data_IF_922038100182
#
_entry.id   IF_922038100182
#
_cell.length_a   1.000
_cell.length_b   1.000
_cell.length_c   1.000
_cell.angle_alpha   90.00
_cell.angle_beta   90.00
_cell.angle_gamma   90.00
#
_symmetry.space_group_name_H-M   'P 1'
#
loop_
_entity.id
_entity.type
_entity.pdbx_description
1 polymer ?
#
# COMPACT_ATOMS: atom_id res chain seq x y z
N UNK A 1 9.65 15.36 30.39
CA UNK A 1 8.74 16.01 30.09
C UNK A 1 8.82 16.04 28.26
N UNK A 2 7.69 15.32 28.18
CA UNK A 2 7.29 15.65 26.31
C UNK A 2 7.51 16.81 26.11
N UNK A 3 8.15 17.33 25.36
CA UNK A 3 8.03 18.78 24.90
C UNK A 3 7.30 18.93 24.17
N UNK A 4 6.52 20.16 24.25
CA UNK A 4 4.79 20.61 23.40
C UNK A 4 5.32 20.22 22.11
N UNK A 5 6.53 20.21 21.19
CA UNK A 5 7.10 20.02 20.13
C UNK A 5 6.54 18.73 20.22
N UNK A 6 6.87 17.84 20.32
CA UNK A 6 6.81 16.25 19.83
C UNK A 6 4.95 15.51 20.83
N UNK A 7 4.65 14.91 19.46
CA UNK A 7 3.37 14.22 20.47
C UNK A 7 2.87 12.58 19.95
N UNK A 8 3.16 11.70 20.47
CA UNK A 8 3.04 10.72 20.63
C UNK A 8 1.71 9.24 20.10
N UNK A 9 1.47 8.93 19.52
CA UNK A 9 0.42 7.93 20.03
C UNK A 9 0.39 6.63 19.66
N UNK A 10 0.46 5.25 20.11
CA UNK A 10 0.25 4.07 20.00
C UNK A 10 -0.95 3.52 20.16
N UNK A 11 -1.34 2.50 19.81
CA UNK A 11 -2.53 1.49 19.83
C UNK A 11 -1.66 0.39 19.00
N UNK A 12 -2.86 -1.02 20.16
CA UNK A 12 -2.27 -2.36 19.48
C UNK A 12 -3.67 -3.03 19.56
N UNK A 13 -3.79 -3.92 18.87
CA UNK A 13 -5.03 -4.64 19.05
C UNK A 13 -4.81 -5.99 18.47
N UNK A 14 -5.65 -7.27 18.93
CA UNK A 14 -5.61 -9.13 19.31
C UNK A 14 -7.06 -9.35 18.76
N UNK A 15 -7.42 -9.41 17.68
CA UNK A 15 -8.85 -9.90 17.04
C UNK A 15 -8.78 -11.53 17.23
N UNK A 16 -9.74 -11.86 17.63
CA UNK A 16 -9.56 -13.34 17.70
C UNK A 16 -11.07 -13.64 17.08
N UNK A 17 -11.00 -14.68 15.87
CA UNK A 17 -11.89 -15.62 15.07
C UNK A 17 -12.33 -14.54 13.87
N UNK A 18 -11.32 -13.28 13.44
CA UNK A 18 -11.51 -12.92 12.42
C UNK A 18 -11.10 -13.76 10.92
N UNK A 19 -12.26 -13.70 10.12
CA UNK A 19 -12.70 -14.22 8.72
C UNK A 19 -11.38 -13.99 7.84
N UNK A 20 -10.42 -14.41 7.43
CA UNK A 20 -10.66 -14.70 6.12
C UNK A 20 -11.13 -15.45 4.93
N UNK A 21 -11.46 -14.82 3.49
CA UNK A 21 -12.12 -15.35 2.79
C UNK A 21 -11.60 -16.10 1.70
N UNK A 22 -10.13 -16.26 1.77
CA UNK A 22 -9.42 -17.21 1.46
C UNK A 22 -9.14 -16.66 -0.43
N UNK A 23 -9.60 -15.31 -0.09
CA UNK A 23 -8.69 -14.97 -1.85
C UNK A 23 -7.23 -14.56 -1.87
N UNK A 24 -6.62 -14.02 -1.02
CA UNK A 24 -5.17 -14.16 -0.97
C UNK A 24 -4.77 -12.83 -1.55
N UNK A 25 -3.64 -11.82 -1.77
CA UNK A 25 -3.95 -10.67 -2.00
C UNK A 25 -3.90 -9.46 -3.01
N UNK A 26 -4.63 -11.05 -4.13
CA UNK A 26 -4.70 -10.89 -5.23
C UNK A 26 -3.94 -9.80 -6.31
N UNK A 27 -2.54 -9.69 -6.00
CA UNK A 27 -1.84 -9.17 -7.06
C UNK A 27 -0.72 -9.89 -7.86
N UNK A 28 -1.17 -10.01 -9.01
CA UNK A 28 -0.96 -10.94 -9.90
C UNK A 28 -1.98 -11.71 -10.87
N UNK A 29 -1.59 -12.56 -11.67
CA UNK A 29 -2.25 -13.51 -12.53
C UNK A 29 -2.36 -14.31 -11.97
N UNK A 30 -3.30 -14.50 -10.60
CA UNK A 30 -3.87 -15.73 -10.01
C UNK A 30 -2.93 -16.40 -8.88
N UNK A 31 -1.47 -16.35 -9.56
CA UNK A 31 -0.67 -17.45 -9.12
C UNK A 31 0.31 -17.07 -8.07
N UNK A 32 0.96 -15.66 -8.57
CA UNK A 32 2.09 -15.31 -7.74
C UNK A 32 1.84 -13.99 -7.51
N UNK A 33 1.78 -13.74 -6.11
CA UNK A 33 1.38 -12.96 -5.25
C UNK A 33 1.82 -13.29 -3.95
N UNK A 34 2.39 -11.89 -3.42
CA UNK A 34 3.30 -12.13 -1.95
C UNK A 34 2.52 -12.36 -0.65
N UNK A 35 1.07 -12.79 -0.78
CA UNK A 35 0.42 -13.60 -0.34
C UNK A 35 -1.05 -14.39 -0.46
N UNK A 36 -0.75 -15.87 -1.18
CA UNK A 36 -1.09 -15.99 -2.24
C UNK A 36 -2.86 -17.20 -1.43
N UNK A 37 -3.45 -17.68 -1.67
CA UNK A 37 -4.66 -18.46 -1.14
C UNK A 37 -3.64 -19.32 -0.11
N UNK A 38 -4.39 -19.67 1.25
CA UNK A 38 -3.28 -20.84 2.00
C UNK A 38 -4.68 -21.33 2.96
N UNK A 39 -5.54 -21.29 2.41
CA UNK A 39 -6.45 -22.47 3.04
C UNK A 39 -6.11 -23.91 2.72
N UNK A 40 -6.48 -24.82 3.82
CA UNK A 40 -6.42 -26.30 3.41
C UNK A 40 -6.27 -26.97 2.48
N UNK A 41 -7.39 -26.75 1.56
CA UNK A 41 -8.11 -27.34 0.47
C UNK A 41 -6.84 -26.75 -0.53
N UNK A 42 -6.69 -25.52 -0.68
CA UNK A 42 -5.99 -24.98 -1.94
C UNK A 42 -4.28 -24.97 -1.71
N UNK A 43 -3.69 -24.93 -0.55
CA UNK A 43 -2.57 -25.64 0.04
C UNK A 43 -2.36 -27.24 -0.44
N UNK A 44 -3.36 -28.35 -0.06
CA UNK A 44 -3.45 -29.47 -0.62
C UNK A 44 -3.39 -29.58 -2.15
N UNK A 45 -4.16 -28.65 -2.53
CA UNK A 45 -4.45 -28.63 -4.30
C UNK A 45 -2.56 -28.40 -4.91
N UNK A 46 -2.28 -27.32 -4.94
CA UNK A 46 -1.25 -26.80 -4.51
C UNK A 46 0.48 -27.98 -4.50
N UNK A 47 -0.15 -29.52 -3.87
CA UNK A 47 0.98 -30.37 -3.27
C UNK A 47 0.31 -31.45 -4.24
N UNK A 48 -0.90 -31.51 -4.96
CA UNK A 48 -1.18 -32.54 -5.78
C UNK A 48 -0.74 -32.71 -6.80
N UNK A 49 -0.34 -34.07 -7.62
CA UNK A 49 0.22 -34.65 -7.96
C UNK A 49 -0.19 -34.10 -9.47
N UNK A 50 -1.45 -33.45 -9.76
CA UNK A 50 -1.96 -33.15 -10.75
C UNK A 50 -1.53 -31.67 -10.97
N UNK A 51 -1.21 -30.82 -9.80
CA UNK A 51 -0.87 -30.02 -10.71
C UNK A 51 1.03 -29.75 -10.29
N UNK A 52 1.80 -30.56 -9.72
CA UNK A 52 2.84 -30.47 -9.74
C UNK A 52 3.44 -31.38 -11.26
N UNK A 53 2.51 -31.99 -11.50
CA UNK A 53 2.78 -32.52 -13.44
C UNK A 53 2.49 -31.18 -14.40
N UNK A 54 1.84 -30.53 -14.02
CA UNK A 54 1.31 -29.27 -14.57
C UNK A 54 2.05 -28.52 -14.88
N UNK A 55 2.57 -28.24 -13.51
CA UNK A 55 4.10 -27.25 -13.24
C UNK A 55 5.53 -27.73 -13.92
N UNK A 56 5.24 -29.09 -14.36
CA UNK A 56 6.47 -30.15 -14.88
C UNK A 56 6.24 -29.58 -16.29
N UNK A 57 4.94 -30.18 -16.82
CA UNK A 57 4.65 -29.89 -18.13
C UNK A 57 5.13 -28.41 -18.76
N UNK A 58 4.67 -27.23 -17.97
CA UNK A 58 4.85 -25.99 -18.21
C UNK A 58 6.02 -25.95 -17.99
N UNK A 59 7.33 -26.43 -17.63
CA UNK A 59 8.87 -26.09 -17.55
C UNK A 59 9.52 -26.45 -18.61
N UNK A 60 8.80 -27.87 -19.07
CA UNK A 60 9.44 -28.46 -20.15
C UNK A 60 8.72 -27.60 -21.44
N UNK A 61 7.76 -27.23 -21.76
CA UNK A 61 7.30 -26.57 -22.72
C UNK A 61 6.27 -25.14 -22.14
N UNK A 62 6.36 -24.19 -21.89
CA UNK A 62 5.73 -23.28 -21.66
C UNK A 62 4.65 -22.51 -22.48
N UNK A 63 4.88 -23.06 -23.83
CA UNK A 63 3.74 -22.75 -24.94
C UNK A 63 2.74 -23.78 -24.99
N UNK A 64 2.75 -24.83 -24.64
CA UNK A 64 2.03 -25.79 -25.07
C UNK A 64 0.84 -25.61 -24.61
N UNK A 65 -0.32 -25.71 -26.15
CA UNK A 65 -1.88 -25.46 -25.45
C UNK A 65 -2.31 -25.68 -25.05
N UNK A 66 -2.28 -27.43 -25.06
CA UNK A 66 -2.92 -28.76 -24.15
C UNK A 66 -2.58 -28.34 -22.71
N UNK A 67 -1.78 -27.83 -22.35
CA UNK A 67 -1.36 -27.67 -20.76
C UNK A 67 -1.82 -27.16 -19.89
N UNK A 68 -3.49 -27.31 -19.48
CA UNK A 68 -3.95 -26.93 -18.82
C UNK A 68 -4.00 -26.62 -16.90
N UNK A 69 -3.66 -26.18 -16.38
CA UNK A 69 -4.17 -26.40 -14.80
C UNK A 69 -5.12 -26.57 -14.27
N UNK A 70 -5.07 -27.87 -13.24
CA UNK A 70 -6.08 -28.58 -13.17
C UNK A 70 -7.23 -27.77 -12.08
N UNK A 71 -8.49 -27.72 -12.24
CA UNK A 71 -9.71 -27.22 -11.48
C UNK A 71 -8.81 -27.18 -10.25
N UNK A 72 -8.92 -25.35 -9.84
CA UNK A 72 -8.76 -24.76 -8.63
C UNK A 72 -9.96 -25.16 -7.61
N UNK A 73 -8.97 -25.57 -6.01
CA UNK A 73 -10.58 -25.79 -5.05
C UNK A 73 -11.18 -24.46 -4.98
N UNK A 74 -12.94 -24.74 -4.46
CA UNK A 74 -13.80 -23.61 -4.14
C UNK A 74 -12.80 -22.88 -3.28
N UNK A 75 -13.60 -21.49 -3.09
CA UNK A 75 -13.07 -20.83 -2.09
C UNK A 75 -13.26 -21.26 -0.49
N UNK A 76 -12.47 -21.35 0.23
CA UNK A 76 -12.38 -21.91 1.85
C UNK A 76 -12.25 -20.92 2.89
N UNK A 77 -13.52 -19.69 2.97
CA UNK A 77 -13.36 -18.98 4.34
C UNK A 77 -12.77 -19.59 5.21
N UNK A 78 -12.23 -19.34 6.13
CA UNK A 78 -11.47 -19.91 7.69
C UNK A 78 -11.26 -18.93 8.56
N UNK A 79 -11.54 -19.10 10.11
CA UNK A 79 -10.80 -18.27 10.68
C UNK A 79 -9.24 -17.69 11.50
N UNK A 80 -9.39 -16.65 12.01
CA UNK A 80 -7.49 -16.76 12.14
C UNK A 80 -7.61 -15.22 13.09
N UNK A 81 -6.20 -15.46 13.97
CA UNK A 81 -6.01 -14.18 14.97
C UNK A 81 -5.73 -12.89 14.06
N UNK A 82 -6.24 -11.71 14.29
CA UNK A 82 -5.56 -10.86 13.85
C UNK A 82 -5.26 -9.92 15.04
N UNK A 83 -3.98 -9.58 14.24
CA UNK A 83 -2.55 -8.21 15.00
C UNK A 83 -2.81 -7.53 13.86
N UNK A 84 -3.16 -5.86 15.13
CA UNK A 84 -3.44 -4.70 14.87
C UNK A 84 -2.43 -3.81 15.52
N UNK A 85 -1.83 -3.07 14.77
CA UNK A 85 -0.34 -2.56 15.25
C UNK A 85 -1.01 -0.96 14.61
N UNK A 86 -1.02 0.15 15.75
CA UNK A 86 -1.25 1.72 14.63
C UNK A 86 -0.09 2.20 15.73
N UNK A 87 0.90 3.33 15.40
CA UNK A 87 2.16 3.96 15.73
C UNK A 87 2.06 5.26 15.35
N UNK A 88 2.44 6.67 15.94
CA UNK A 88 2.16 7.46 15.02
C UNK A 88 3.05 8.42 16.12
N UNK A 89 3.90 9.71 14.93
CA UNK A 89 4.51 10.84 16.15
C UNK A 89 4.24 12.09 15.26
N UNK A 90 3.86 12.75 15.87
CA UNK A 90 4.56 14.58 15.39
C UNK A 90 5.19 15.40 15.93
N UNK A 91 6.31 15.91 15.11
CA UNK A 91 7.26 16.96 15.77
C UNK A 91 7.26 17.69 15.21
N UNK A 92 7.06 18.86 15.80
CA UNK A 92 7.42 20.74 15.33
C UNK A 92 8.64 21.24 15.97
N UNK A 93 9.90 21.00 15.15
CA UNK A 93 11.41 21.55 15.43
C UNK A 93 11.35 22.83 15.31
N UNK A 94 10.98 23.65 14.79
CA UNK A 94 10.30 24.82 14.44
C UNK A 94 9.11 25.25 14.27
N UNK A 95 8.89 26.04 14.71
CA UNK A 95 7.37 26.56 14.26
C UNK A 95 6.43 26.61 13.49
N UNK A 96 7.39 26.88 11.82
CA UNK A 96 6.55 26.48 10.75
C UNK A 96 6.72 25.32 9.99
N UNK A 97 7.55 24.06 10.54
CA UNK A 97 7.55 23.08 10.58
C UNK A 97 6.89 22.01 10.74
N UNK A 98 6.04 21.45 10.37
CA UNK A 98 4.98 20.17 11.01
C UNK A 98 5.69 19.36 10.23
N UNK A 99 5.91 17.89 11.24
CA UNK A 99 6.45 17.11 10.51
C UNK A 99 5.69 15.37 11.24
N UNK A 100 4.89 14.87 10.43
CA UNK A 100 4.00 13.39 10.83
C UNK A 100 4.70 12.36 10.51
N UNK A 101 4.79 11.39 11.19
CA UNK A 101 4.95 9.75 10.72
C UNK A 101 3.85 9.18 11.87
N UNK A 102 3.19 7.78 10.24
CA UNK A 102 2.49 6.85 10.92
C UNK A 102 2.92 5.59 10.50
N UNK A 103 2.63 4.98 11.33
CA UNK A 103 3.12 3.37 11.15
C UNK A 103 1.27 2.52 11.58
N UNK A 104 0.98 2.01 10.61
CA UNK A 104 0.06 1.06 10.54
C UNK A 104 0.53 -0.40 10.04
N UNK A 105 0.12 -1.24 11.26
CA UNK A 105 0.35 -3.02 10.42
C UNK A 105 -0.63 -3.48 10.64
N UNK A 106 -1.04 -4.80 9.99
CA UNK A 106 -2.45 -5.52 10.50
C UNK A 106 -1.69 -6.79 9.70
N UNK A 107 -1.68 -7.85 10.38
CA UNK A 107 -1.30 -9.35 10.14
C UNK A 107 -2.32 -10.20 10.17
N UNK A 108 -3.04 -11.40 9.86
CA UNK A 108 -4.04 -12.04 9.95
C UNK A 108 -3.66 -13.12 9.73
N UNK A 109 -3.25 -14.29 10.45
CA UNK A 109 -2.99 -15.77 10.62
C UNK A 109 -4.41 -17.11 10.82
N UNK A 110 -4.16 -17.67 9.87
CA UNK A 110 -5.04 -18.51 10.25
C UNK A 110 -4.83 -19.62 11.02
N UNK A 111 -5.98 -20.02 11.77
CA UNK A 111 -6.33 -21.33 13.02
C UNK A 111 -5.58 -22.71 11.89
N UNK A 112 -6.16 -22.95 10.84
CA UNK A 112 -6.37 -24.29 10.45
C UNK A 112 -4.70 -24.71 9.69
N UNK A 113 -3.86 -23.67 9.22
CA UNK A 113 -2.84 -23.15 8.36
C UNK A 113 -1.72 -23.08 8.98
N UNK A 114 -2.06 -22.21 10.68
CA UNK A 114 -0.87 -21.45 11.02
C UNK A 114 0.26 -19.69 10.06
N UNK A 115 -0.35 -20.21 8.51
CA UNK A 115 0.23 -19.32 7.62
C UNK A 115 -0.55 -18.02 7.45
N UNK A 116 -0.07 -16.84 7.09
CA UNK A 116 -0.23 -15.80 7.55
C UNK A 116 -0.94 -15.31 6.02
N UNK A 117 -2.65 -14.90 6.40
CA UNK A 117 -3.49 -14.73 4.84
C UNK A 117 -3.19 -13.07 4.76
N UNK A 118 -2.51 -12.20 5.52
CA UNK A 118 -1.90 -11.22 5.05
C UNK A 118 -0.97 -10.63 5.93
N UNK A 119 0.42 -9.65 5.67
CA UNK A 119 0.84 -9.03 6.89
C UNK A 119 1.10 -7.28 5.42
N UNK A 120 0.59 -6.69 6.57
CA UNK A 120 0.74 -5.13 5.46
C UNK A 120 1.00 -4.54 6.69
N UNK A 121 2.29 -3.76 6.44
CA UNK A 121 3.29 -2.75 7.06
C UNK A 121 3.31 -1.03 5.68
N UNK A 122 2.41 -0.21 6.61
CA UNK A 122 1.81 1.10 5.94
C UNK A 122 2.71 1.89 6.70
N UNK A 123 3.66 2.53 5.84
CA UNK A 123 4.37 3.74 6.71
C UNK A 123 3.84 5.25 5.76
N UNK A 124 3.66 6.10 6.60
CA UNK A 124 2.95 7.43 5.85
C UNK A 124 3.80 8.76 6.82
N UNK A 125 4.54 9.23 5.87
CA UNK A 125 5.20 10.45 6.28
C UNK A 125 4.74 11.65 5.70
N UNK A 126 4.19 12.67 6.87
CA UNK A 126 3.97 13.93 6.38
C UNK A 126 4.41 15.02 6.79
N UNK A 127 4.89 16.28 6.00
CA UNK A 127 5.65 17.33 6.15
C UNK A 127 5.27 18.56 5.67
N UNK A 128 4.98 19.45 6.70
CA UNK A 128 4.49 20.60 6.01
C UNK A 128 5.26 22.45 6.54
N UNK A 129 6.11 22.81 5.57
CA UNK A 129 6.91 23.27 5.66
C UNK A 129 6.38 25.32 5.27
N UNK A 130 5.76 26.08 6.01
CA UNK A 130 5.37 27.38 6.13
C UNK A 130 6.38 28.29 6.10
N UNK A 131 6.94 28.85 4.64
CA UNK A 131 7.58 29.83 4.31
C UNK A 131 7.30 30.99 4.91
N UNK A 132 6.06 31.61 4.78
CA UNK A 132 5.04 32.83 5.24
C UNK A 132 3.73 32.48 5.10
N UNK A 133 3.05 33.12 5.48
CA UNK A 133 1.67 33.05 6.15
C UNK A 133 0.99 32.79 4.65
N UNK A 134 1.56 33.30 3.31
CA UNK A 134 0.88 33.11 2.02
C UNK A 134 1.58 31.84 0.89
N UNK A 135 2.97 31.05 1.89
CA UNK A 135 3.60 30.33 1.07
C UNK A 135 4.20 29.37 1.71
N UNK A 136 3.47 28.16 0.93
CA UNK A 136 3.73 26.78 1.74
C UNK A 136 4.31 25.98 1.15
N UNK A 137 4.73 24.96 1.78
CA UNK A 137 5.09 23.36 0.80
C UNK A 137 4.58 22.32 1.85
N UNK A 138 4.56 21.14 0.90
CA UNK A 138 3.83 19.88 1.99
C UNK A 138 4.64 19.23 1.05
N UNK A 139 4.81 17.89 1.31
CA UNK A 139 5.50 16.78 1.29
C UNK A 139 4.50 15.36 1.93
N UNK A 140 4.14 14.31 1.52
CA UNK A 140 3.79 13.03 1.97
C UNK A 140 4.71 11.86 1.15
N UNK A 141 4.92 11.16 1.44
CA UNK A 141 5.79 9.90 1.31
C UNK A 141 4.80 8.35 1.99
N UNK A 142 4.17 7.92 1.24
CA UNK A 142 3.24 6.58 1.49
C UNK A 142 3.93 5.32 0.51
N UNK A 143 4.59 4.46 1.77
CA UNK A 143 4.87 2.90 1.61
C UNK A 143 3.72 2.25 2.13
N UNK A 144 3.55 1.14 1.23
CA UNK A 144 2.85 -0.10 1.17
C UNK A 144 3.57 -1.37 1.03
N UNK A 145 3.68 -2.09 2.39
CA UNK A 145 4.25 -3.35 2.10
C UNK A 145 3.46 -4.38 1.01
N UNK A 146 2.71 -4.66 1.35
CA UNK A 146 1.46 -5.61 0.90
C UNK A 146 1.58 -5.02 -0.81
N UNK A 147 1.65 -4.25 -1.00
CA UNK A 147 1.68 -3.79 -2.72
C UNK A 147 3.15 -3.98 -3.34
N UNK A 148 4.40 -3.88 -2.56
CA UNK A 148 5.54 -3.42 -2.39
C UNK A 148 5.49 -2.05 -2.92
N UNK A 149 4.73 -1.29 -2.67
CA UNK A 149 4.73 0.33 -3.38
C UNK A 149 5.08 1.79 -2.09
N UNK A 150 5.08 2.51 -3.43
CA UNK A 150 6.18 3.82 -2.78
C UNK A 150 5.19 4.77 -3.55
N UNK A 151 4.45 5.59 -2.75
CA UNK A 151 4.01 7.12 -3.76
C UNK A 151 4.64 8.40 -2.67
N UNK A 152 4.77 9.26 -3.72
CA UNK A 152 5.29 10.40 -3.40
C UNK A 152 4.47 11.40 -3.92
N UNK A 153 4.24 12.51 -2.89
CA UNK A 153 3.08 13.83 -3.24
C UNK A 153 3.85 14.98 -2.82
N UNK A 154 4.12 15.81 -3.40
CA UNK A 154 4.87 17.34 -2.88
C UNK A 154 3.85 18.67 -3.72
N UNK A 155 3.34 19.74 -3.37
CA UNK A 155 2.97 20.55 -3.12
C UNK A 155 3.25 21.66 -2.72
N UNK A 156 3.62 22.62 -3.69
CA UNK A 156 4.15 24.05 -3.31
C UNK A 156 2.73 25.12 -3.26
N UNK A 157 2.08 25.95 -2.53
CA UNK A 157 0.87 26.61 -2.59
C UNK A 157 1.52 28.06 -2.06
N UNK A 158 1.09 29.00 -2.74
CA UNK A 158 0.81 29.93 -2.92
C UNK A 158 -0.58 31.36 -2.59
N UNK A 159 -0.90 31.77 -1.59
CA UNK A 159 -2.48 32.04 -1.23
C UNK A 159 -2.42 33.51 -0.87
N UNK A 160 -2.09 34.42 -1.29
CA UNK A 160 -1.57 35.61 -0.89
C UNK A 160 -3.60 36.64 -0.32
N UNK A 161 -4.44 35.87 -0.68
CA UNK A 161 -5.58 36.46 -0.33
C UNK A 161 -6.76 35.35 -0.53
N UNK A 162 -7.80 35.70 0.54
CA UNK A 162 -9.33 35.00 0.02
C UNK A 162 -10.06 35.44 -1.29
N UNK A 163 -9.46 34.44 -2.47
CA UNK A 163 -9.44 34.69 -3.50
C UNK A 163 -8.65 34.44 -4.56
N UNK A 164 -7.11 34.61 -4.55
CA UNK A 164 -6.64 34.26 -5.13
C UNK A 164 -5.12 33.11 -4.59
N UNK A 165 -4.89 32.19 -5.59
CA UNK A 165 -3.96 31.40 -5.14
C UNK A 165 -4.12 30.58 -6.42
N UNK A 166 -2.60 30.22 -6.13
CA UNK A 166 -1.74 29.33 -7.00
C UNK A 166 -1.11 27.76 -6.32
N UNK A 167 -1.18 26.97 -6.93
CA UNK A 167 -0.87 25.53 -6.63
C UNK A 167 0.42 24.93 -7.78
N UNK A 168 1.57 24.46 -7.78
CA UNK A 168 2.37 23.54 -7.93
C UNK A 168 2.59 22.06 -7.17
N UNK A 169 2.33 21.36 -8.52
CA UNK A 169 2.26 19.80 -7.68
C UNK A 169 2.43 18.95 -8.49
N UNK A 170 3.34 17.83 -7.76
CA UNK A 170 4.06 16.32 -8.37
C UNK A 170 3.72 15.35 -7.53
N UNK A 171 2.89 14.37 -8.52
CA UNK A 171 2.68 13.27 -7.95
C UNK A 171 3.62 11.97 -8.52
N UNK A 172 3.87 11.24 -7.77
CA UNK A 172 4.86 9.70 -7.96
C UNK A 172 4.44 8.40 -7.46
N UNK A 173 4.69 7.29 -8.41
CA UNK A 173 4.07 5.81 -7.32
C UNK A 173 5.00 5.26 -8.25
N UNK A 174 5.83 4.33 -7.28
CA UNK A 174 6.85 3.76 -7.72
C UNK A 174 6.47 2.11 -7.22
N UNK A 175 6.74 1.05 -7.71
CA UNK A 175 7.00 -0.11 -6.83
C UNK A 175 8.63 -0.43 -6.57
N UNK A 176 8.55 -1.41 -5.61
CA UNK A 176 10.21 -1.85 -5.57
C UNK A 176 10.09 -3.64 -5.12
N UNK A 177 10.52 -4.02 -6.19
CA UNK A 177 10.93 -5.39 -5.76
C UNK A 177 8.72 -6.15 -5.50
N UNK A 178 7.91 -5.51 -6.18
CA UNK A 178 6.68 -5.50 -6.65
C UNK A 178 6.43 -6.28 -7.65
N UNK A 179 4.64 -6.37 -8.03
CA UNK A 179 4.27 -6.73 -9.29
C UNK A 179 3.60 -5.71 -9.92
N UNK A 180 3.85 -5.76 -11.10
CA UNK A 180 2.83 -4.19 -11.77
C UNK A 180 1.64 -4.48 -11.84
N UNK A 181 1.06 -3.39 -10.85
CA UNK A 181 -0.55 -3.60 -10.55
C UNK A 181 -1.74 -3.49 -11.81
N UNK A 182 -1.08 -3.73 -13.43
CA UNK A 182 -1.47 -3.81 -14.57
C UNK A 182 -1.09 -5.18 -15.23
N UNK A 183 0.00 -5.13 -15.26
CA UNK A 183 0.18 -6.55 -15.98
C UNK A 183 0.34 -8.00 -15.20
N UNK A 184 0.37 -7.52 -13.78
CA UNK A 184 1.16 -8.67 -12.38
C UNK A 184 2.53 -9.27 -13.05
N UNK A 185 2.98 -8.88 -13.83
CA UNK A 185 4.59 -8.81 -13.97
C UNK A 185 5.41 -8.77 -12.47
N UNK A 186 6.37 -9.91 -12.02
CA UNK A 186 7.07 -9.16 -10.99
C UNK A 186 8.03 -8.38 -11.53
N UNK A 187 8.25 -7.02 -11.05
CA UNK A 187 9.16 -6.14 -10.96
C UNK A 187 10.17 -6.03 -9.87
N UNK A 188 11.31 -6.38 -10.37
CA UNK A 188 12.74 -7.10 -9.66
C UNK A 188 13.62 -5.51 -9.15
N UNK A 189 13.40 -4.49 -9.60
CA UNK A 189 13.84 -3.25 -9.77
C UNK A 189 12.82 -2.20 -9.05
N UNK A 190 13.25 -0.94 -9.22
CA UNK A 190 12.47 0.34 -8.97
C UNK A 190 11.95 0.85 -10.20
N UNK A 191 10.43 0.53 -10.20
CA UNK A 191 9.40 0.88 -11.64
C UNK A 191 8.69 1.72 -11.27
N UNK A 192 8.63 2.68 -12.11
CA UNK A 192 7.56 3.67 -12.03
C UNK A 192 6.00 3.04 -12.87
N UNK A 193 5.48 3.60 -12.06
CA UNK A 193 3.72 3.21 -12.40
C UNK A 193 3.07 4.55 -12.98
N UNK A 194 3.53 5.47 -11.96
CA UNK A 194 2.72 6.65 -12.54
C UNK A 194 3.13 7.94 -12.47
N UNK A 195 3.44 8.75 -13.30
CA UNK A 195 3.82 10.52 -12.53
C UNK A 195 2.64 11.53 -12.96
N UNK A 196 2.43 12.37 -12.33
CA UNK A 196 2.03 13.81 -12.64
C UNK A 196 2.03 14.87 -12.62
N UNK A 197 2.36 15.64 -13.08
CA UNK A 197 2.52 17.16 -12.67
C UNK A 197 1.82 18.03 -13.09
N UNK A 198 1.33 19.05 -12.08
CA UNK A 198 0.13 19.94 -12.11
C UNK A 198 0.35 20.88 -11.81
N UNK A 199 -0.24 22.28 -12.07
CA UNK A 199 -0.05 23.43 -11.64
C UNK A 199 -2.06 24.29 -11.68
N UNK A 200 -2.75 24.58 -10.64
CA UNK A 200 -3.48 25.08 -10.72
C UNK A 200 -3.92 26.36 -10.23
N UNK A 201 -4.53 27.13 -11.10
CA UNK A 201 -4.72 28.54 -10.47
C UNK A 201 -6.05 29.07 -10.06
N UNK A 202 -6.41 29.73 -9.12
CA UNK A 202 -7.76 30.23 -8.90
C UNK A 202 -8.07 31.63 -8.60
N UNK A 203 -8.35 32.67 -9.13
CA UNK A 203 -8.65 34.39 -9.14
C UNK A 203 -10.35 34.33 -9.00
N UNK A 204 -10.63 35.12 -7.75
CA UNK A 204 -12.02 36.13 -7.45
C UNK A 204 -12.29 36.83 -8.09
N UNK A 205 -12.69 37.43 -8.81
CA UNK A 205 -12.98 38.93 -9.15
C UNK A 205 -14.35 39.20 -8.55
N UNK A 206 -13.65 40.65 -7.67
CA UNK A 206 -14.87 41.18 -6.50
C UNK A 206 -15.50 42.12 -7.37
N UNK A 207 -16.59 42.52 -8.11
CA UNK A 207 -17.22 43.86 -8.52
C UNK A 207 -18.07 44.36 -7.22
N UNK A 208 -17.34 45.42 -6.48
CA UNK A 208 -18.46 46.48 -6.06
C UNK A 208 -19.00 46.73 -6.89
N UNK A 209 -20.74 47.20 -6.56
CA UNK A 209 -21.54 47.65 -7.01
C UNK A 209 -21.03 49.28 -5.66
#
# INVERSE_FOLDING_TARGET
TVSKKLSLRAFTGLNWNNFDFDFGNGIGNGFETRFPRISPAFSEYLNSSEYLEYLRLRALNPNDPNNFPPNEPPLDPGRGTQFDLQAGFTYKPVDPLNISFDYTKSKLTRYDTDKAAFDANIVTLRSTYQFTRFIFARTRIDYNSLRSNVSGQMLLGWNPSPGTALYVGYNDNFNYNGFNPYTGQLEPRFERNNRTFFIRASYLFRKSF
#
